data_IF_239877280598
#
_entry.id   IF_239877280598
#
_cell.length_a   1.000
_cell.length_b   1.000
_cell.length_c   1.000
_cell.angle_alpha   90.00
_cell.angle_beta   90.00
_cell.angle_gamma   90.00
#
_symmetry.space_group_name_H-M   'P 1'
#
loop_
_entity.id
_entity.type
_entity.pdbx_description
1 polymer ?
#
# COMPACT_ATOMS: atom_id res chain seq x y z
N UNK A 1 -9.16 -6.14 -2.26
CA UNK A 1 -8.94 -5.07 -3.69
C UNK A 1 -7.75 -4.22 -2.66
N UNK A 2 -7.17 -3.72 -3.32
CA UNK A 2 -6.17 -3.05 -2.28
C UNK A 2 -6.21 -1.36 -3.34
N UNK A 3 -6.04 -0.47 -2.47
CA UNK A 3 -5.73 1.49 -2.68
C UNK A 3 -4.67 1.39 -2.76
N UNK A 4 -3.93 1.49 -4.03
CA UNK A 4 -2.20 2.12 -4.07
C UNK A 4 -2.42 3.99 -4.48
N UNK A 5 -2.08 5.02 -3.59
CA UNK A 5 -2.04 6.21 -3.78
C UNK A 5 -0.93 7.11 -3.28
N UNK A 6 -0.76 8.81 -3.87
CA UNK A 6 -0.15 9.51 -3.42
C UNK A 6 -0.97 10.55 -2.87
N UNK A 7 -1.09 10.81 -0.96
CA UNK A 7 -1.78 11.60 -0.35
C UNK A 7 -0.95 12.52 -0.01
N UNK A 8 -1.36 13.28 -0.63
CA UNK A 8 -0.94 14.92 -0.50
C UNK A 8 -0.87 15.65 0.91
N UNK A 9 -2.37 15.01 1.71
CA UNK A 9 -1.83 15.46 3.10
C UNK A 9 -1.27 15.22 4.06
N UNK A 10 -1.02 13.91 4.15
CA UNK A 10 -0.19 12.88 4.75
C UNK A 10 1.32 12.73 4.18
N UNK A 11 1.39 13.54 2.42
CA UNK A 11 2.83 13.63 2.32
C UNK A 11 3.20 12.37 1.97
N UNK A 12 2.50 11.32 1.75
CA UNK A 12 3.02 9.85 1.86
C UNK A 12 2.43 9.19 0.64
N UNK A 13 2.91 7.98 -0.03
CA UNK A 13 2.43 6.72 -0.51
C UNK A 13 1.35 6.12 0.34
N UNK A 14 0.12 5.86 0.05
CA UNK A 14 -0.42 5.19 0.66
C UNK A 14 -0.91 4.05 0.04
N UNK A 15 -0.72 2.69 0.82
CA UNK A 15 -1.22 1.38 0.48
C UNK A 15 -2.70 0.72 1.45
N UNK A 16 -3.61 0.73 0.88
CA UNK A 16 -5.30 0.64 1.90
C UNK A 16 -5.57 -0.59 1.57
N UNK A 17 -5.91 -1.60 2.04
CA UNK A 17 -6.38 -3.04 1.75
C UNK A 17 -8.01 -2.68 1.75
N UNK A 18 -8.72 -2.82 0.67
CA UNK A 18 -10.66 -2.56 0.86
C UNK A 18 -11.09 -3.31 2.39
N UNK A 19 -10.26 -4.23 2.66
CA UNK A 19 -11.04 -4.61 4.50
C UNK A 19 -9.80 -5.44 4.70
N UNK A 20 -9.60 -4.96 6.45
CA UNK A 20 -8.69 -5.90 7.33
C UNK A 20 -8.61 -7.47 6.95
N UNK A 21 -9.40 -8.00 6.22
CA UNK A 21 -9.16 -9.06 6.41
C UNK A 21 -8.70 -9.79 4.95
N UNK A 22 -8.63 -8.62 3.67
CA UNK A 22 -7.92 -9.05 2.73
C UNK A 22 -6.02 -8.98 3.17
N UNK A 23 -6.17 -8.43 4.49
CA UNK A 23 -4.14 -8.25 4.41
C UNK A 23 -4.07 -10.07 5.37
N UNK A 24 -3.30 -10.72 4.71
CA UNK A 24 -2.91 -11.35 4.90
C UNK A 24 -1.60 -11.42 5.13
N UNK A 25 -0.29 -12.42 5.89
CA UNK A 25 0.90 -12.28 6.54
C UNK A 25 2.16 -12.16 5.26
N UNK A 26 1.59 -12.87 4.51
CA UNK A 26 2.44 -12.72 2.93
C UNK A 26 2.57 -11.14 2.37
N UNK A 27 1.38 -10.81 1.84
CA UNK A 27 1.26 -9.38 1.92
C UNK A 27 1.57 -7.82 2.66
N UNK A 28 0.84 -8.25 4.29
CA UNK A 28 1.70 -7.31 4.91
C UNK A 28 3.63 -7.44 4.73
N UNK A 29 3.96 -8.47 4.26
CA UNK A 29 5.63 -8.77 4.90
C UNK A 29 6.17 -7.84 3.60
N UNK A 30 5.41 -8.55 2.40
CA UNK A 30 5.65 -7.58 1.42
C UNK A 30 5.80 -6.03 1.00
N UNK A 31 4.75 -5.29 1.84
CA UNK A 31 4.48 -4.23 1.86
C UNK A 31 5.36 -3.53 2.90
N UNK A 32 5.48 -4.14 3.98
CA UNK A 32 6.66 -3.91 5.03
C UNK A 32 8.18 -4.36 4.53
N UNK A 33 8.22 -5.04 3.50
CA UNK A 33 9.76 -4.78 2.68
C UNK A 33 9.80 -3.70 2.19
N UNK A 34 8.85 -3.30 1.16
CA UNK A 34 9.08 -2.13 1.02
C UNK A 34 8.97 -0.54 1.69
N UNK A 35 9.32 -0.68 2.75
CA UNK A 35 9.54 0.42 3.48
C UNK A 35 8.57 1.19 3.97
N UNK A 36 7.02 0.71 3.94
CA UNK A 36 5.98 1.01 4.52
C UNK A 36 5.73 0.46 5.83
N UNK A 37 4.96 1.12 6.86
CA UNK A 37 4.27 0.84 7.97
C UNK A 37 3.09 1.28 7.78
N UNK A 38 2.02 0.14 8.72
CA UNK A 38 0.59 0.42 8.59
C UNK A 38 0.68 1.57 9.99
N UNK A 39 -0.23 1.78 9.77
CA UNK A 39 -1.04 3.10 10.54
C UNK A 39 -2.29 2.91 11.04
N UNK A 40 -2.74 2.40 11.88
CA UNK A 40 -3.90 1.64 12.98
C UNK A 40 -5.00 2.33 12.77
N UNK A 41 -4.53 4.29 12.67
CA UNK A 41 -5.64 5.22 12.83
C UNK A 41 -6.52 5.62 11.56
N UNK A 42 -5.66 4.90 10.12
CA UNK A 42 -6.13 5.03 9.39
C UNK A 42 -6.32 3.88 7.97
N UNK A 43 -6.24 2.79 8.83
CA UNK A 43 -5.76 1.18 8.49
C UNK A 43 -5.22 1.24 7.01
N UNK A 44 -4.53 1.88 6.98
CA UNK A 44 -3.11 1.68 5.78
C UNK A 44 -1.85 1.59 6.11
N UNK A 45 -0.96 1.69 5.21
CA UNK A 45 0.09 1.24 4.94
C UNK A 45 0.57 2.74 4.25
N UNK A 46 1.92 3.26 4.99
CA UNK A 46 2.64 4.47 4.22
C UNK A 46 3.70 4.68 4.15
N UNK A 47 4.51 5.18 3.14
CA UNK A 47 5.37 5.69 2.88
C UNK A 47 6.09 6.50 2.75
N UNK A 48 6.45 7.53 3.47
CA UNK A 48 7.01 9.00 4.05
C UNK A 48 7.34 9.46 2.46
N UNK A 49 7.06 10.44 1.64
CA UNK A 49 7.40 11.34 0.53
C UNK A 49 6.02 10.69 -0.47
N UNK A 50 6.20 11.26 -1.47
CA UNK A 50 5.13 11.21 -3.03
C UNK A 50 5.80 10.60 -3.95
N UNK A 51 6.45 9.65 -3.47
CA UNK A 51 7.36 8.95 -4.23
C UNK A 51 6.23 8.13 -5.40
N UNK A 52 6.11 8.56 -6.92
CA UNK A 52 5.29 8.15 -7.41
C UNK A 52 5.62 6.55 -8.05
N UNK A 53 7.21 6.66 -8.33
CA UNK A 53 7.60 5.34 -8.89
C UNK A 53 7.45 3.68 -7.43
N UNK A 54 7.41 4.33 -6.20
CA UNK A 54 7.43 3.44 -5.05
C UNK A 54 5.71 3.12 -5.26
N UNK A 55 4.99 4.20 -5.68
CA UNK A 55 3.70 3.72 -5.41
C UNK A 55 3.33 2.52 -6.60
N UNK A 56 3.99 2.94 -7.98
CA UNK A 56 3.78 1.59 -9.18
C UNK A 56 4.39 0.34 -9.01
N UNK A 57 5.96 0.62 -8.12
CA UNK A 57 6.66 -0.56 -7.43
C UNK A 57 5.39 -1.61 -6.70
N UNK A 58 4.86 -0.95 -5.48
CA UNK A 58 3.98 -1.31 -4.63
C UNK A 58 2.82 -1.81 -5.14
N UNK A 59 2.50 -0.97 -6.24
CA UNK A 59 1.57 -1.68 -7.33
C UNK A 59 1.32 -3.07 -7.82
N UNK A 60 2.31 -3.24 -8.80
CA UNK A 60 2.93 -4.27 -9.25
C UNK A 60 2.92 -5.50 -8.60
N UNK A 61 3.62 -4.89 -7.41
CA UNK A 61 3.56 -6.61 -6.18
C UNK A 61 2.58 -7.06 -5.60
N UNK A 62 1.78 -5.98 -5.88
CA UNK A 62 0.51 -6.80 -5.15
C UNK A 62 -0.57 -7.03 -6.16
N UNK A 63 -0.33 -6.59 -7.70
CA UNK A 63 -0.61 -7.78 -8.41
C UNK A 63 0.02 -8.77 -8.62
N UNK A 64 0.75 -9.18 -8.60
CA UNK A 64 1.95 -10.02 -8.69
C UNK A 64 1.40 -11.37 -7.55
N UNK A 65 1.24 -10.81 -6.56
CA UNK A 65 0.76 -11.44 -5.42
C UNK A 65 -0.75 -12.55 -5.62
N UNK A 66 -1.65 -11.64 -6.64
CA UNK A 66 -2.89 -11.80 -7.15
C UNK A 66 -3.86 -11.48 -6.60
N UNK A 67 -3.57 -9.76 -6.45
CA UNK A 67 -4.63 -8.93 -5.74
C UNK A 67 -4.97 -7.96 -6.82
N UNK A 68 -6.09 -7.90 -6.69
CA UNK A 68 -6.89 -6.39 -7.24
C UNK A 68 -6.06 -5.01 -6.96
N UNK A 69 -6.04 -3.97 -7.90
CA UNK A 69 -5.15 -3.03 -7.26
C UNK A 69 -5.86 -1.81 -8.22
N UNK A 70 -6.59 -0.97 -7.48
CA UNK A 70 -6.59 0.49 -7.61
C UNK A 70 -5.86 1.61 -7.43
N UNK A 71 -5.13 2.21 -8.38
CA UNK A 71 -3.91 3.11 -8.21
C UNK A 71 -4.31 4.54 -9.34
N UNK A 72 -4.47 5.12 -8.55
CA UNK A 72 -4.29 6.92 -8.11
C UNK A 72 -3.19 7.95 -7.95
#
# INVERSE_FOLDING_TARGET
MYLVTTDTRLGAVVVAPECADDLNDETRAAIEAAAFTWQPDIEAFTQPGQDRQAAARIALRLVQLGHDVLAV
#
